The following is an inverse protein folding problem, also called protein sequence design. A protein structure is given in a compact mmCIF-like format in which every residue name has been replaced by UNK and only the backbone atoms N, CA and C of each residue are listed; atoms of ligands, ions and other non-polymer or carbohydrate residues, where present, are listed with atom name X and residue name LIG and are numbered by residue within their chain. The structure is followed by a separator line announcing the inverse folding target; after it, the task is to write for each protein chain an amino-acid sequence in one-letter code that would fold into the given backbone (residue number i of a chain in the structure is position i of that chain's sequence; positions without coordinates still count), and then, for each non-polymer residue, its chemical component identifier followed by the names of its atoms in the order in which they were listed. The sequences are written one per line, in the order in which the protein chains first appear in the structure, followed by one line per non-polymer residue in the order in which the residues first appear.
data_IF_354518387713
#
_entry.id   IF_354518387713
#
_cell.length_a   1.000
_cell.length_b   1.000
_cell.length_c   1.000
_cell.angle_alpha   90.00
_cell.angle_beta   90.00
_cell.angle_gamma   90.00
#
_symmetry.space_group_name_H-M   'P 1'
#
loop_
_entity.id
_entity.type
_entity.pdbx_description
1 polymer ?
#
# COMPACT_ATOMS: atom_id res chain seq x y z
N UNK A 1 -3.86 -15.47 -19.01
CA UNK A 1 -4.25 -16.75 -18.06
C UNK A 1 -3.66 -16.49 -17.13
N UNK A 2 -4.22 -17.70 -15.94
CA UNK A 2 -3.21 -18.22 -14.69
C UNK A 2 -2.62 -19.83 -14.98
N UNK A 3 -2.01 -20.11 -14.46
CA UNK A 3 -1.38 -21.87 -14.80
C UNK A 3 -2.66 -22.33 -14.20
N UNK A 4 -3.19 -21.92 -13.06
CA UNK A 4 -4.61 -23.05 -12.84
C UNK A 4 -5.64 -23.55 -13.73
N UNK A 5 -5.62 -22.27 -14.97
CA UNK A 5 -6.56 -22.23 -16.25
C UNK A 5 -6.13 -23.15 -16.94
N UNK A 6 -4.93 -23.79 -16.82
CA UNK A 6 -3.83 -24.67 -18.04
C UNK A 6 -4.68 -25.92 -18.45
N UNK A 7 -5.37 -26.33 -19.78
CA UNK A 7 -5.39 -27.95 -19.74
C UNK A 7 -4.71 -28.76 -20.14
N UNK A 8 -5.13 -29.91 -20.07
CA UNK A 8 -4.35 -31.27 -19.91
C UNK A 8 -3.32 -31.04 -21.23
N UNK A 9 -1.94 -31.64 -20.91
CA UNK A 9 -1.08 -31.56 -22.07
C UNK A 9 -0.72 -30.24 -22.66
N UNK A 10 -1.40 -29.13 -22.11
CA UNK A 10 -1.29 -27.72 -22.70
C UNK A 10 -0.05 -27.56 -21.91
N UNK A 11 0.95 -26.34 -23.34
CA UNK A 11 2.23 -26.00 -22.84
C UNK A 11 2.26 -24.40 -22.48
N UNK A 12 2.96 -23.80 -21.40
CA UNK A 12 2.53 -22.17 -21.52
C UNK A 12 3.97 -21.51 -21.25
N UNK A 13 4.25 -20.68 -21.08
CA UNK A 13 5.49 -20.35 -20.61
C UNK A 13 5.25 -19.15 -19.59
N UNK A 14 5.97 -19.11 -18.69
CA UNK A 14 5.74 -18.44 -16.78
C UNK A 14 6.00 -17.16 -17.50
N UNK A 15 4.78 -16.55 -17.16
CA UNK A 15 5.07 -14.53 -17.52
C UNK A 15 5.63 -14.25 -16.00
N UNK A 16 4.50 -14.59 -14.96
CA UNK A 16 4.73 -13.42 -13.70
C UNK A 16 4.85 -14.91 -12.57
N UNK A 17 4.80 -15.08 -11.08
CA UNK A 17 5.08 -15.25 -10.61
C UNK A 17 4.38 -14.29 -9.22
N UNK A 18 3.51 -14.27 -9.02
CA UNK A 18 2.56 -13.60 -7.88
C UNK A 18 2.47 -13.83 -6.18
N UNK A 19 1.72 -13.22 -5.57
CA UNK A 19 1.96 -13.85 -3.91
C UNK A 19 3.16 -13.11 -3.36
N UNK A 20 3.28 -13.41 -2.38
CA UNK A 20 3.74 -12.51 -0.92
C UNK A 20 5.18 -13.10 -0.22
N UNK A 21 6.26 -12.34 0.05
CA UNK A 21 7.37 -13.03 0.79
C UNK A 21 7.84 -14.48 0.60
N UNK A 22 7.66 -14.79 1.80
CA UNK A 22 8.37 -16.70 1.36
C UNK A 22 7.32 -17.56 0.75
N UNK A 23 6.26 -17.65 0.52
CA UNK A 23 5.41 -17.96 -1.09
C UNK A 23 6.26 -18.12 -2.24
N UNK A 24 6.24 -16.93 -2.69
CA UNK A 24 6.80 -16.55 -4.11
C UNK A 24 8.50 -16.87 -4.12
N UNK A 25 9.11 -16.55 -2.93
CA UNK A 25 10.18 -17.32 -2.98
C UNK A 25 10.24 -18.85 -2.72
N UNK A 26 9.60 -19.25 -1.87
CA UNK A 26 10.06 -20.70 -2.30
C UNK A 26 9.14 -21.18 -3.98
N UNK A 27 8.34 -20.68 -4.84
CA UNK A 27 7.62 -20.93 -6.09
C UNK A 27 8.98 -20.53 -6.80
N UNK A 28 9.72 -19.23 -6.74
CA UNK A 28 11.14 -19.45 -7.95
C UNK A 28 12.00 -20.21 -7.38
N UNK A 29 12.51 -20.40 -5.99
CA UNK A 29 13.66 -21.81 -6.08
C UNK A 29 12.64 -23.39 -6.17
N UNK A 30 11.30 -23.13 -6.71
CA UNK A 30 11.00 -25.03 -6.74
C UNK A 30 11.13 -24.68 -8.85
N UNK A 31 11.66 -23.45 -9.06
CA UNK A 31 12.16 -23.69 -10.57
C UNK A 31 10.89 -22.79 -11.28
N UNK A 32 9.93 -22.67 -10.79
CA UNK A 32 8.86 -21.07 -11.52
C UNK A 32 9.53 -20.35 -11.73
N UNK A 33 9.74 -20.09 -13.01
CA UNK A 33 10.93 -18.69 -12.75
C UNK A 33 10.30 -18.35 -14.22
N UNK A 34 10.64 -17.10 -14.38
CA UNK A 34 10.03 -16.29 -15.71
C UNK A 34 10.67 -16.72 -16.87
N UNK A 35 9.98 -16.74 -18.07
CA UNK A 35 10.59 -17.25 -19.25
C UNK A 35 10.90 -19.07 -19.50
N UNK A 36 10.29 -19.67 -18.23
CA UNK A 36 10.63 -21.12 -18.60
C UNK A 36 9.19 -21.64 -18.71
N UNK A 37 9.43 -22.84 -19.65
CA UNK A 37 8.00 -23.09 -20.26
C UNK A 37 7.95 -24.44 -19.18
N UNK A 38 6.03 -24.49 -19.06
CA UNK A 38 5.69 -25.58 -18.33
C UNK A 38 4.65 -26.12 -18.80
N UNK A 39 3.86 -27.32 -18.74
CA UNK A 39 3.08 -28.35 -18.88
C UNK A 39 2.24 -28.82 -18.19
N UNK A 40 1.09 -29.02 -17.98
CA UNK A 40 0.57 -29.60 -16.73
C UNK A 40 -0.06 -30.77 -17.74
N UNK A 41 0.43 -31.64 -16.60
CA UNK A 41 0.58 -33.48 -16.96
C UNK A 41 -0.78 -33.82 -16.44
N UNK A 42 -1.44 -33.75 -15.15
CA UNK A 42 -2.56 -34.13 -14.52
C UNK A 42 -2.79 -33.57 -13.38
N UNK A 43 -4.42 -33.61 -12.89
CA UNK A 43 -5.44 -33.77 -12.03
C UNK A 43 -4.76 -34.63 -10.69
N UNK A 44 -4.73 -34.76 -9.47
CA UNK A 44 -4.79 -35.56 -8.66
C UNK A 44 -6.22 -36.20 -8.58
N UNK A 45 -6.49 -37.56 -8.14
CA UNK A 45 -8.31 -37.76 -8.29
C UNK A 45 -8.91 -36.95 -7.73
N UNK A 46 -9.22 -36.31 -6.83
CA UNK A 46 -9.90 -34.95 -6.43
C UNK A 46 -9.81 -33.64 -6.83
N UNK A 47 -9.22 -33.75 -8.37
CA UNK A 47 -9.31 -31.84 -9.25
C UNK A 47 -7.95 -31.15 -7.80
N UNK A 48 -7.11 -31.42 -6.80
CA UNK A 48 -6.31 -30.92 -6.24
C UNK A 48 -5.40 -31.62 -5.41
N UNK A 49 -4.09 -31.48 -5.57
CA UNK A 49 -3.02 -30.57 -6.30
C UNK A 49 -3.08 -31.15 -8.10
N UNK A 50 -2.76 -30.07 -8.74
CA UNK A 50 -1.88 -30.30 -9.68
C UNK A 50 -0.98 -30.45 -10.14
N UNK A 51 -0.77 -31.37 -11.54
CA UNK A 51 0.92 -31.77 -11.28
C UNK A 51 1.61 -31.10 -12.69
N UNK A 52 2.70 -30.10 -12.46
CA UNK A 52 3.38 -29.94 -13.60
C UNK A 52 4.61 -29.98 -13.82
N UNK A 53 5.01 -30.33 -15.00
CA UNK A 53 6.19 -30.45 -15.55
C UNK A 53 6.97 -29.39 -15.90
N UNK A 54 8.02 -29.15 -15.25
CA UNK A 54 8.80 -28.06 -15.23
C UNK A 54 10.52 -28.58 -15.20
N UNK A 55 11.28 -28.04 -15.92
CA UNK A 55 12.45 -28.35 -16.17
C UNK A 55 12.95 -29.81 -15.65
N UNK A 56 12.35 -30.52 -16.96
CA UNK A 56 12.47 -31.95 -16.52
C UNK A 56 12.15 -32.78 -15.66
N UNK A 57 11.35 -32.20 -14.33
CA UNK A 57 10.55 -32.72 -13.29
C UNK A 57 9.45 -32.14 -12.78
N UNK A 58 8.66 -33.22 -11.90
CA UNK A 58 7.37 -32.99 -12.04
C UNK A 58 7.20 -32.44 -10.33
N UNK A 59 6.28 -31.29 -10.29
CA UNK A 59 5.53 -31.00 -9.20
C UNK A 59 4.43 -30.53 -9.38
N UNK A 60 4.11 -31.43 -7.93
CA UNK A 60 2.48 -31.09 -7.62
C UNK A 60 2.26 -29.52 -6.43
N UNK A 61 1.15 -28.67 -7.53
CA UNK A 61 1.20 -27.46 -7.31
C UNK A 61 -0.40 -27.40 -6.53
N UNK A 62 -0.90 -26.59 -5.25
CA UNK A 62 -2.49 -26.83 -5.73
C UNK A 62 -2.83 -25.88 -6.47
N UNK A 63 -4.25 -25.84 -6.49
CA UNK A 63 -4.89 -24.48 -7.26
C UNK A 63 -4.54 -23.30 -6.74
N UNK A 64 -4.60 -23.05 -5.81
CA UNK A 64 -4.71 -22.21 -5.16
C UNK A 64 -3.24 -21.30 -5.35
N UNK A 65 -2.08 -22.03 -5.37
CA UNK A 65 -0.56 -21.91 -5.53
C UNK A 65 -0.93 -21.33 -6.97
N UNK A 66 -1.35 -22.40 -7.87
CA UNK A 66 -0.68 -22.28 -9.40
C UNK A 66 -2.06 -21.18 -10.00
N UNK A 67 -2.87 -20.64 -9.33
CA UNK A 67 -3.96 -19.16 -9.04
C UNK A 67 -2.49 -18.12 -9.42
N UNK A 68 -1.69 -18.04 -8.41
CA UNK A 68 -0.81 -17.10 -8.52
C UNK A 68 0.45 -17.16 -9.32
N UNK A 69 0.15 -18.07 -10.34
CA UNK A 69 0.85 -17.87 -11.03
C UNK A 69 0.84 -17.33 -12.93
N UNK A 70 0.91 -16.54 -13.42
CA UNK A 70 0.62 -16.26 -14.55
C UNK A 70 1.50 -16.87 -16.06
N UNK A 71 0.44 -17.26 -16.83
CA UNK A 71 1.26 -18.10 -18.06
C UNK A 71 0.62 -17.24 -19.24
N UNK A 72 1.46 -17.71 -20.36
CA UNK A 72 1.17 -17.21 -21.75
C UNK A 72 1.16 -18.80 -22.70
N UNK A 73 0.09 -19.20 -23.23
CA UNK A 73 0.29 -20.48 -23.65
C UNK A 73 0.16 -19.63 -25.29
N UNK A 74 0.62 -20.57 -26.42
CA UNK A 74 0.39 -20.59 -27.37
C UNK A 74 -0.71 -19.89 -28.54
N UNK A 75 -1.72 -20.45 -27.70
CA UNK A 75 -3.07 -19.45 -28.53
C UNK A 75 -3.13 -18.12 -28.21
N UNK A 76 -2.70 -17.69 -26.86
CA UNK A 76 -2.86 -16.50 -26.35
C UNK A 76 -1.86 -15.61 -26.98
N UNK A 77 -0.82 -16.12 -27.19
CA UNK A 77 0.33 -15.42 -28.13
C UNK A 77 0.00 -15.10 -29.93
N UNK A 78 -0.65 -16.23 -29.60
CA UNK A 78 -1.43 -15.95 -31.42
C UNK A 78 -2.44 -14.22 -31.32
N UNK A 79 -3.33 -14.14 -30.32
CA UNK A 79 -4.34 -13.21 -30.42
C UNK A 79 -3.52 -12.22 -30.13
N UNK A 80 -2.68 -12.17 -29.70
CA UNK A 80 -1.87 -11.00 -29.67
C UNK A 80 -0.73 -9.99 -30.81
N UNK A 81 -0.57 -10.96 -31.63
CA UNK A 81 0.10 -10.44 -32.67
C UNK A 81 -0.72 -10.06 -33.87
N UNK A 82 -2.20 -10.17 -34.31
CA UNK A 82 -3.07 -10.11 -35.04
C UNK A 82 -2.63 -9.99 -36.58
N UNK A 83 -1.70 -9.25 -37.30
CA UNK A 83 -1.12 -8.98 -38.12
C UNK A 83 0.24 -9.46 -38.57
N UNK A 84 0.59 -10.94 -38.45
CA UNK A 84 1.82 -11.51 -38.55
C UNK A 84 1.27 -12.66 -39.43
N UNK A 85 1.12 -13.04 -40.93
CA UNK A 85 0.75 -13.97 -41.69
C UNK A 85 2.07 -15.04 -41.93
N UNK A 86 2.87 -15.37 -41.08
CA UNK A 86 4.18 -16.25 -41.00
C UNK A 86 4.03 -17.53 -40.38
N UNK A 87 4.78 -18.40 -40.66
CA UNK A 87 4.82 -19.43 -39.90
C UNK A 87 5.59 -19.04 -38.43
N UNK A 88 4.28 -19.84 -37.07
CA UNK A 88 4.65 -19.43 -36.01
C UNK A 88 5.61 -19.98 -35.31
N UNK A 89 6.89 -19.87 -35.14
CA UNK A 89 7.82 -20.28 -34.54
C UNK A 89 8.48 -20.26 -32.68
N UNK A 90 8.46 -21.22 -32.30
CA UNK A 90 8.82 -21.20 -30.61
C UNK A 90 9.27 -19.65 -30.24
N UNK A 91 9.71 -19.05 -30.87
CA UNK A 91 10.43 -18.15 -30.62
C UNK A 91 9.16 -16.74 -30.05
N UNK A 92 8.01 -16.97 -31.54
CA UNK A 92 6.84 -15.74 -31.24
C UNK A 92 6.33 -16.08 -29.39
N UNK A 93 5.88 -17.56 -29.29
CA UNK A 93 5.91 -17.82 -27.47
C UNK A 93 6.67 -17.02 -26.51
N UNK A 94 8.15 -17.35 -26.72
CA UNK A 94 9.34 -16.60 -25.87
C UNK A 94 9.15 -15.05 -26.16
N UNK A 95 9.10 -14.27 -27.37
CA UNK A 95 8.71 -13.07 -27.54
C UNK A 95 7.56 -12.53 -26.87
N UNK A 96 6.16 -12.90 -26.58
CA UNK A 96 4.86 -12.86 -25.87
C UNK A 96 5.32 -12.99 -24.51
N UNK A 97 6.07 -13.85 -24.17
CA UNK A 97 6.05 -13.79 -23.01
C UNK A 97 7.26 -12.96 -22.34
N UNK A 98 8.21 -12.54 -23.18
CA UNK A 98 8.92 -11.32 -22.68
C UNK A 98 7.81 -10.21 -22.57
N UNK A 99 7.47 -9.97 -23.43
CA UNK A 99 6.50 -8.85 -23.21
C UNK A 99 6.03 -8.35 -22.43
N UNK A 100 4.88 -9.58 -22.00
CA UNK A 100 3.91 -9.69 -21.07
C UNK A 100 4.90 -9.81 -19.53
N UNK A 101 5.94 -10.01 -19.57
CA UNK A 101 6.41 -10.31 -18.46
C UNK A 101 6.84 -9.00 -17.95
N UNK A 102 7.49 -7.85 -18.82
CA UNK A 102 7.68 -6.39 -18.67
C UNK A 102 6.48 -5.53 -18.30
N UNK A 103 5.44 -6.23 -17.76
CA UNK A 103 4.38 -5.14 -17.46
C UNK A 103 4.28 -5.51 -16.00
N UNK A 104 4.37 -4.26 -15.07
CA UNK A 104 4.36 -3.76 -13.93
C UNK A 104 3.18 -3.39 -13.41
N UNK A 105 2.47 -3.90 -12.85
CA UNK A 105 1.28 -3.33 -11.71
C UNK A 105 1.43 -2.64 -10.50
N UNK A 106 1.55 -1.32 -10.92
CA UNK A 106 1.88 -0.80 -9.50
C UNK A 106 0.86 0.20 -8.86
N UNK A 107 0.35 -0.05 -7.33
CA UNK A 107 -0.81 0.66 -6.84
C UNK A 107 0.03 1.75 -6.14
N UNK A 108 -0.11 2.95 -6.11
CA UNK A 108 -0.42 4.43 -5.39
C UNK A 108 -0.81 4.54 -3.82
N UNK A 109 0.01 4.35 -3.04
CA UNK A 109 -0.93 4.44 -1.60
C UNK A 109 -0.15 5.59 -0.64
N UNK A 110 -1.04 6.56 0.04
CA UNK A 110 -0.15 7.44 1.04
C UNK A 110 -1.48 7.84 1.53
N UNK A 111 -0.81 8.98 2.62
CA UNK A 111 -1.95 9.82 3.18
C UNK A 111 -2.43 10.96 2.13
N UNK A 112 -3.63 11.50 2.34
CA UNK A 112 -3.97 12.28 1.78
C UNK A 112 -3.20 13.97 1.53
N UNK A 113 -3.25 14.08 0.82
CA UNK A 113 -1.64 15.39 0.47
C UNK A 113 -0.72 15.38 0.74
N UNK A 114 -0.48 14.09 0.50
CA UNK A 114 1.15 13.82 0.30
C UNK A 114 1.74 13.72 -1.08
N UNK A 115 0.84 14.26 -2.06
CA UNK A 115 0.76 14.78 -3.59
C UNK A 115 1.41 13.29 -4.29
N UNK A 116 0.28 12.26 -3.45
CA UNK A 116 0.31 11.05 -4.80
C UNK A 116 -0.58 11.35 -6.01
N UNK A 117 -1.45 12.10 -6.10
CA UNK A 117 -2.11 12.98 -7.26
C UNK A 117 -1.07 13.24 -8.16
N UNK A 118 -0.05 14.23 -8.06
CA UNK A 118 0.64 14.85 -8.59
C UNK A 118 1.98 14.17 -9.34
N UNK A 119 2.22 12.68 -8.48
CA UNK A 119 2.95 11.77 -8.89
C UNK A 119 2.25 11.02 -9.93
N UNK A 120 0.76 10.92 -9.35
CA UNK A 120 0.51 9.91 -10.48
C UNK A 120 0.22 10.84 -11.95
N UNK A 121 0.26 11.78 -12.08
CA UNK A 121 -0.13 12.55 -13.14
C UNK A 121 1.28 12.75 -13.90
N UNK A 122 2.16 13.34 -13.33
CA UNK A 122 3.29 13.24 -14.04
C UNK A 122 3.47 11.73 -14.28
N UNK A 123 3.23 11.02 -13.78
CA UNK A 123 3.39 9.66 -14.79
C UNK A 123 2.36 9.05 -15.94
N UNK A 124 1.47 9.43 -15.36
CA UNK A 124 -0.14 9.33 -16.76
C UNK A 124 0.12 10.52 -18.00
N UNK A 125 1.03 11.56 -18.31
CA UNK A 125 1.10 12.40 -18.97
C UNK A 125 -0.30 13.15 -19.43
N UNK A 126 -1.38 12.84 -18.02
CA UNK A 126 -3.22 13.35 -18.45
C UNK A 126 -3.73 12.18 -18.97
N UNK A 127 -3.00 11.03 -19.34
CA UNK A 127 -3.49 10.02 -20.02
C UNK A 127 -4.42 9.45 -18.64
N UNK A 128 -5.82 9.62 -18.34
CA UNK A 128 -6.39 8.78 -16.89
C UNK A 128 -7.49 8.15 -17.57
N UNK A 129 -7.85 7.41 -16.67
CA UNK A 129 -9.38 6.38 -17.12
C UNK A 129 -9.63 6.11 -15.21
N UNK A 130 -11.04 6.71 -14.96
CA UNK A 130 -11.44 6.96 -13.76
C UNK A 130 -12.35 5.81 -13.64
N UNK A 131 -12.34 4.68 -12.83
CA UNK A 131 -13.01 3.47 -12.44
C UNK A 131 -13.79 4.00 -11.15
N UNK A 132 -15.10 3.07 -11.07
CA UNK A 132 -15.96 3.49 -9.60
C UNK A 132 -16.00 1.90 -9.24
N UNK A 133 -15.52 1.68 -7.84
CA UNK A 133 -16.05 0.40 -7.49
C UNK A 133 -17.18 0.00 -7.28
N UNK A 134 -17.36 -1.32 -6.81
CA UNK A 134 -18.70 -1.89 -6.99
C UNK A 134 -19.86 -1.55 -5.20
N UNK A 135 -20.34 -0.51 -5.78
CA UNK A 135 -21.29 -0.37 -4.23
C UNK A 135 -20.93 1.13 -2.79
N UNK A 136 -19.57 1.71 -3.47
CA UNK A 136 -19.30 3.02 -2.88
C UNK A 136 -18.87 4.11 -4.15
N UNK A 137 -18.92 5.37 -3.34
CA UNK A 137 -18.35 6.27 -4.25
C UNK A 137 -16.63 6.50 -3.79
N UNK A 138 -16.31 5.78 -4.22
CA UNK A 138 -14.47 5.67 -3.92
C UNK A 138 -13.92 5.54 -5.41
N UNK A 139 -13.43 6.15 -5.83
CA UNK A 139 -12.66 6.52 -6.94
C UNK A 139 -11.03 6.11 -7.19
N UNK A 140 -10.91 5.08 -8.08
CA UNK A 140 -9.84 5.09 -8.56
C UNK A 140 -9.16 5.09 -9.90
N UNK A 141 -7.70 6.03 -10.10
CA UNK A 141 -7.77 6.30 -11.18
C UNK A 141 -6.70 5.07 -11.62
N UNK A 142 -7.12 4.86 -13.06
CA UNK A 142 -5.92 3.89 -13.91
C UNK A 142 -5.33 4.65 -14.92
N UNK A 143 -4.03 4.31 -15.18
CA UNK A 143 -2.83 5.00 -15.99
C UNK A 143 -1.95 3.85 -16.59
N UNK A 144 -1.67 4.25 -17.80
CA UNK A 144 -1.06 3.29 -18.72
C UNK A 144 0.20 3.91 -19.36
N UNK A 145 1.72 4.10 -19.09
CA UNK A 145 2.96 4.72 -19.60
C UNK A 145 3.84 3.49 -19.58
N UNK A 146 4.92 3.93 -20.57
CA UNK A 146 6.05 3.33 -20.70
C UNK A 146 7.39 3.83 -20.30
N UNK A 147 7.81 3.48 -19.88
CA UNK A 147 9.34 3.59 -19.13
C UNK A 147 10.49 2.23 -19.39
N UNK A 148 11.88 2.52 -20.62
CA UNK A 148 12.01 2.00 -20.91
C UNK A 148 11.94 0.29 -21.97
N UNK A 149 11.99 -0.76 -21.48
CA UNK A 149 11.30 -1.95 -21.88
C UNK A 149 10.09 -2.14 -21.10
N UNK A 150 9.76 -1.29 -19.92
CA UNK A 150 8.58 -1.84 -19.28
C UNK A 150 7.67 -0.82 -19.59
N UNK A 151 5.98 -1.20 -19.07
CA UNK A 151 4.85 -1.16 -19.03
C UNK A 151 4.32 -1.03 -17.63
N UNK A 152 3.76 0.09 -17.33
CA UNK A 152 3.49 0.55 -15.50
C UNK A 152 1.95 0.47 -15.91
N UNK A 153 1.52 -0.30 -15.08
CA UNK A 153 -0.15 -0.11 -15.10
C UNK A 153 -0.38 0.48 -13.86
N UNK A 154 -0.41 1.39 -13.86
CA UNK A 154 -0.89 2.39 -12.19
C UNK A 154 -2.36 2.40 -12.20
N UNK A 155 -2.18 2.43 -10.66
CA UNK A 155 -3.96 2.64 -9.82
C UNK A 155 -3.54 3.26 -8.64
N UNK A 156 -4.12 4.74 -8.58
CA UNK A 156 -4.10 5.63 -7.57
C UNK A 156 -5.23 5.27 -6.87
N UNK A 157 -4.89 4.99 -5.80
CA UNK A 157 -6.14 4.61 -5.03
C UNK A 157 -6.43 5.77 -4.28
N UNK A 158 -7.40 5.58 -3.15
CA UNK A 158 -7.60 6.97 -2.74
C UNK A 158 -6.58 7.21 -1.18
N UNK A 159 -6.52 8.53 -0.95
CA UNK A 159 -5.93 8.73 0.17
C UNK A 159 -6.28 8.03 1.55
N UNK A 160 -5.68 7.50 2.20
CA UNK A 160 -5.71 6.98 3.34
C UNK A 160 -4.36 7.28 4.58
N UNK A 161 -4.81 7.50 5.98
CA UNK A 161 -4.05 7.47 7.06
C UNK A 161 -3.28 6.09 7.59
N UNK A 162 -4.25 4.66 7.16
CA UNK A 162 -4.10 3.49 7.65
C UNK A 162 -5.00 2.38 6.28
N UNK A 163 -4.85 1.60 7.05
CA UNK A 163 -5.52 0.29 6.57
C UNK A 163 -5.86 -0.65 7.42
N UNK A 164 -6.76 0.50 8.37
CA UNK A 164 -7.97 -0.14 9.31
C UNK A 164 -9.30 -0.35 8.57
N UNK A 165 -10.21 -0.67 9.09
CA UNK A 165 -11.70 -1.03 8.60
C UNK A 165 -12.44 0.16 8.62
N UNK A 166 -12.45 1.39 9.44
CA UNK A 166 -12.88 2.61 9.91
C UNK A 166 -13.47 3.38 8.85
N UNK A 167 -13.35 3.60 7.74
CA UNK A 167 -13.36 4.06 6.59
C UNK A 167 -13.67 3.83 5.44
N UNK A 168 -14.62 3.72 4.22
CA UNK A 168 -14.78 2.99 2.96
C UNK A 168 -13.22 3.14 2.15
N UNK A 169 -12.89 4.02 2.02
CA UNK A 169 -11.42 4.44 1.63
C UNK A 169 -10.24 3.76 2.30
N UNK A 170 -9.73 3.62 3.37
CA UNK A 170 -9.31 2.44 4.05
C UNK A 170 -9.34 1.11 3.64
N UNK A 171 -10.69 0.29 4.14
CA UNK A 171 -11.02 -0.61 3.11
C UNK A 171 -11.30 -1.06 1.90
N UNK A 172 -11.60 0.04 1.03
CA UNK A 172 -10.60 -0.13 -0.37
C UNK A 172 -9.43 -0.28 -1.27
N UNK A 173 -8.87 0.02 0.15
CA UNK A 173 -7.02 0.48 -0.03
C UNK A 173 -6.34 -1.05 0.28
N UNK A 174 -7.19 -1.71 1.33
CA UNK A 174 -6.85 -2.71 2.08
C UNK A 174 -7.21 -4.04 0.48
N UNK A 175 -9.08 -3.94 0.65
CA UNK A 175 -9.02 -4.98 -0.67
C UNK A 175 -8.39 -4.96 -1.62
N UNK A 176 -8.24 -3.59 -2.28
CA UNK A 176 -7.47 -3.54 -3.63
C UNK A 176 -6.21 -4.80 -3.79
N UNK A 177 -5.59 -4.19 -2.51
CA UNK A 177 -4.12 -5.15 -2.17
C UNK A 177 -4.23 -6.37 -2.05
N UNK A 178 -4.90 -6.93 -1.64
CA UNK A 178 -5.47 -8.52 -1.35
C UNK A 178 -6.17 -8.90 -2.40
N UNK A 179 -6.60 -8.51 -3.09
CA UNK A 179 -7.55 -8.82 -4.21
C UNK A 179 -6.44 -8.70 -5.98
N UNK A 180 -6.30 -7.75 -6.05
CA UNK A 180 -5.38 -6.81 -7.14
C UNK A 180 -4.34 -7.81 -6.97
N UNK A 181 -3.98 -7.31 -5.78
CA UNK A 181 -2.19 -8.30 -5.16
C UNK A 181 -1.05 -7.42 -6.25
N UNK A 182 -0.90 -6.21 -6.38
CA UNK A 182 0.23 -5.37 -7.14
C UNK A 182 1.26 -5.88 -7.15
N UNK A 183 2.16 -5.83 -8.17
CA UNK A 183 3.63 -6.23 -8.17
C UNK A 183 4.40 -5.09 -6.83
N UNK A 184 4.06 -3.91 -7.25
CA UNK A 184 4.79 -3.27 -6.01
C UNK A 184 4.12 -2.04 -5.95
N UNK A 185 3.97 -1.81 -4.21
CA UNK A 185 3.81 -0.68 -4.21
C UNK A 185 4.12 0.85 -4.09
N UNK A 186 3.72 2.26 -4.85
CA UNK A 186 4.32 2.97 -4.05
C UNK A 186 3.68 3.54 -2.94
N UNK A 187 4.39 3.81 -1.89
CA UNK A 187 4.03 4.92 -0.81
C UNK A 187 4.70 6.21 -0.76
N UNK A 188 3.59 6.77 -1.17
CA UNK A 188 4.18 8.36 -1.24
C UNK A 188 4.07 8.78 0.47
N UNK A 189 4.93 9.25 1.00
CA UNK A 189 5.67 9.46 2.48
C UNK A 189 5.81 11.00 2.09
N UNK A 190 5.14 12.30 2.71
CA UNK A 190 5.20 13.51 2.86
C UNK A 190 6.62 13.51 3.89
N UNK A 191 7.71 14.18 3.05
CA UNK A 191 9.28 14.57 4.45
C UNK A 191 8.41 15.32 4.73
N UNK A 192 7.49 16.26 4.78
CA UNK A 192 6.94 17.47 6.22
C UNK A 192 5.89 16.89 7.31
N UNK A 193 6.07 15.48 7.28
CA UNK A 193 4.60 14.85 8.21
C UNK A 193 5.52 13.50 8.47
N UNK A 194 6.76 13.18 8.45
CA UNK A 194 7.17 11.65 8.15
C UNK A 194 6.68 10.73 9.18
N UNK A 195 6.48 10.94 10.70
CA UNK A 195 5.55 10.53 11.67
C UNK A 195 4.36 9.70 10.99
N UNK A 196 3.48 10.53 10.83
CA UNK A 196 2.13 10.14 10.58
C UNK A 196 2.34 9.66 9.41
N UNK A 197 3.47 9.87 7.95
CA UNK A 197 3.24 8.88 7.55
C UNK A 197 3.76 7.86 7.27
N UNK A 198 4.95 7.45 8.12
CA UNK A 198 5.04 6.14 8.56
C UNK A 198 4.26 5.54 9.38
N UNK A 199 3.21 5.69 10.03
CA UNK A 199 2.21 4.92 10.03
C UNK A 199 1.74 3.51 9.35
N UNK A 200 1.09 4.49 8.22
CA UNK A 200 0.68 3.19 7.10
C UNK A 200 1.80 2.57 6.77
N UNK A 201 2.92 2.93 6.39
CA UNK A 201 4.05 2.30 6.59
C UNK A 201 4.28 1.16 6.52
N UNK A 202 4.08 1.23 8.45
CA UNK A 202 4.40 -0.16 9.27
C UNK A 202 3.20 -1.15 9.16
N UNK A 203 1.96 -0.87 8.74
CA UNK A 203 1.30 -1.42 7.84
C UNK A 203 1.08 -2.14 6.95
N UNK A 204 2.00 -1.39 5.76
CA UNK A 204 2.05 -2.25 4.60
C UNK A 204 3.15 -3.53 4.69
N UNK A 205 4.40 -3.06 5.94
CA UNK A 205 5.53 -4.20 6.49
C UNK A 205 4.50 -5.05 6.82
N UNK A 206 3.44 -5.21 7.71
CA UNK A 206 3.15 -6.00 7.75
C UNK A 206 1.97 -7.07 6.95
N UNK A 207 1.66 -6.62 6.33
CA UNK A 207 1.35 -7.20 5.24
C UNK A 207 2.09 -7.84 4.17
N UNK A 208 3.23 -7.62 4.03
CA UNK A 208 4.40 -8.64 3.26
C UNK A 208 4.31 -8.21 1.87
N UNK A 209 4.08 -6.88 1.61
CA UNK A 209 3.93 -6.60 0.28
C UNK A 209 5.36 -5.84 -0.28
N UNK A 210 5.75 -6.01 -1.34
CA UNK A 210 7.21 -5.05 -2.08
C UNK A 210 6.32 -4.07 -2.15
N UNK A 211 6.84 -2.65 -1.28
CA UNK A 211 7.24 -1.19 -0.84
C UNK A 211 8.47 -0.78 -1.74
N UNK A 212 8.35 0.64 -2.25
CA UNK A 212 8.85 1.86 -2.74
C UNK A 212 8.30 2.86 -1.81
N UNK A 213 9.19 3.58 -0.85
CA UNK A 213 8.76 4.90 -0.50
C UNK A 213 8.88 6.16 -1.37
N UNK A 214 8.16 6.36 -2.02
CA UNK A 214 8.28 8.05 -2.87
C UNK A 214 8.59 9.20 -1.19
N UNK A 215 9.14 9.08 -0.90
CA UNK A 215 9.80 10.64 0.20
C UNK A 215 9.69 12.12 -0.81
N UNK A 216 8.53 12.15 -0.84
CA UNK A 216 8.13 13.55 -1.37
C UNK A 216 8.19 14.79 -0.70
N UNK A 217 7.42 16.27 -1.08
CA UNK A 217 8.10 17.15 -0.61
C UNK A 217 9.59 17.47 -0.18
N UNK A 218 10.49 16.54 -0.48
CA UNK A 218 11.33 16.78 0.12
C UNK A 218 12.34 18.14 0.11
N UNK A 219 12.10 18.77 -0.67
CA UNK A 219 12.72 20.14 -0.71
C UNK A 219 12.19 20.90 0.48
N UNK A 220 10.67 20.75 1.12
CA UNK A 220 10.38 21.24 2.26
C UNK A 220 10.97 20.90 3.79
N UNK A 221 11.19 19.41 3.42
CA UNK A 221 12.51 18.98 4.97
C UNK A 221 13.44 19.72 4.61
N UNK A 222 14.43 20.09 3.62
CA UNK A 222 15.41 20.61 3.41
C UNK A 222 15.46 22.23 3.55
N UNK A 223 14.17 23.27 3.33
CA UNK A 223 14.13 23.95 3.77
C UNK A 223 13.81 24.13 5.30
N UNK A 224 13.59 23.17 6.02
CA UNK A 224 13.39 23.13 7.56
C UNK A 224 14.64 23.66 8.25
N UNK A 225 15.54 22.48 7.88
CA UNK A 225 17.05 22.55 7.57
C UNK A 225 17.07 21.11 8.30
N UNK A 226 16.03 19.89 8.27
CA UNK A 226 16.46 18.67 8.86
C UNK A 226 17.17 17.94 8.15
N UNK A 227 17.53 17.24 8.79
CA UNK A 227 18.65 15.83 7.88
C UNK A 227 18.18 14.45 8.03
N UNK A 228 17.24 13.99 6.91
CA UNK A 228 16.86 12.58 7.29
C UNK A 228 17.88 11.82 6.45
N UNK A 229 18.72 10.85 7.26
CA UNK A 229 19.60 9.26 6.40
C UNK A 229 18.35 8.69 5.80
N UNK A 230 17.56 9.09 4.87
CA UNK A 230 16.39 7.95 4.03
C UNK A 230 17.11 7.00 3.60
N UNK A 231 18.62 6.56 3.52
CA UNK A 231 19.24 5.61 3.31
C UNK A 231 19.14 4.32 4.51
N UNK A 232 19.59 4.46 5.12
CA UNK A 232 20.20 3.82 6.53
C UNK A 232 18.30 3.78 6.87
N UNK A 233 17.51 4.37 7.20
CA UNK A 233 16.31 4.61 7.35
C UNK A 233 15.96 2.91 6.94
N UNK A 234 16.01 3.38 5.06
CA UNK A 234 15.27 2.04 3.96
C UNK A 234 16.30 1.16 3.94
N UNK A 235 17.09 0.73 4.36
CA UNK A 235 18.03 -0.67 4.65
C UNK A 235 17.12 -0.69 6.09
N UNK A 236 16.67 -0.20 7.08
CA UNK A 236 16.51 -0.50 8.63
C UNK A 236 15.05 -0.82 8.45
N UNK A 237 14.08 -0.70 7.45
CA UNK A 237 12.54 -1.26 7.31
C UNK A 237 12.57 -2.02 6.22
N UNK A 238 13.63 -2.15 5.45
CA UNK A 238 13.91 -3.01 4.11
C UNK A 238 12.98 -2.56 2.72
N UNK A 239 12.98 -0.98 2.57
CA UNK A 239 12.39 -0.54 1.78
C UNK A 239 12.99 0.43 1.35
N UNK A 240 13.52 0.41 -0.25
CA UNK A 240 14.20 1.58 -1.14
C UNK A 240 13.34 2.56 -0.68
N UNK A 241 13.83 4.07 0.02
CA UNK A 241 13.20 5.35 -0.11
C UNK A 241 14.32 6.38 -0.98
N UNK A 242 12.40 6.58 -2.05
CA UNK A 242 13.44 7.72 -3.02
C UNK A 242 13.12 8.99 -3.11
N UNK A 243 13.48 9.91 -2.34
CA UNK A 243 13.58 11.44 -2.31
C UNK A 243 13.13 11.70 -3.74
N UNK A 244 11.68 12.47 -3.52
CA UNK A 244 11.10 13.33 -4.60
C UNK A 244 10.19 14.88 -4.48
N UNK A 245 10.52 15.43 -5.20
CA UNK A 245 9.96 16.88 -5.49
C UNK A 245 8.69 16.85 -6.90
N UNK A 246 7.30 16.40 -6.11
CA UNK A 246 6.56 15.94 -7.36
C UNK A 246 6.21 16.93 -8.24
N UNK A 247 6.11 17.99 -7.49
CA UNK A 247 5.32 19.21 -8.24
C UNK A 247 6.31 20.06 -9.37
N UNK A 248 7.94 19.60 -8.92
CA UNK A 248 8.85 19.70 -9.92
C UNK A 248 9.27 18.56 -10.79
N UNK A 249 8.57 17.68 -10.70
CA UNK A 249 8.82 15.68 -11.39
C UNK A 249 10.60 15.86 -10.90
N UNK A 250 10.99 16.27 -9.93
CA UNK A 250 12.58 15.55 -9.52
C UNK A 250 12.27 14.59 -8.85
N UNK A 251 13.05 14.06 -9.08
CA UNK A 251 13.15 11.85 -9.23
C UNK A 251 11.94 10.87 -9.23
N UNK A 252 11.53 11.52 -10.17
CA UNK A 252 10.42 10.67 -10.35
C UNK A 252 10.74 9.20 -11.45
N UNK A 253 11.79 9.79 -12.11
CA UNK A 253 12.06 8.78 -13.01
C UNK A 253 13.05 7.93 -12.36
N UNK A 254 13.85 8.13 -11.23
CA UNK A 254 14.76 7.59 -10.17
C UNK A 254 13.75 6.61 -9.17
N UNK A 255 12.34 7.09 -9.09
CA UNK A 255 11.73 6.31 -8.39
C UNK A 255 10.75 5.25 -9.06
N UNK A 256 10.42 5.37 -10.55
CA UNK A 256 10.49 4.19 -11.37
C UNK A 256 11.75 3.43 -11.50
N UNK A 257 12.98 4.01 -11.79
CA UNK A 257 14.00 3.13 -11.98
C UNK A 257 14.12 2.07 -10.88
N UNK A 258 13.93 2.69 -9.59
CA UNK A 258 13.85 1.41 -8.47
C UNK A 258 13.20 1.14 -8.64
N UNK A 259 12.11 1.22 -9.05
CA UNK A 259 10.42 0.18 -9.36
C UNK A 259 10.81 -0.86 -9.97
N UNK A 260 11.56 -1.08 -11.27
CA UNK A 260 12.10 -1.89 -12.24
C UNK A 260 12.72 -2.68 -11.45
N UNK A 261 13.97 -2.28 -10.39
CA UNK A 261 14.97 -3.08 -9.78
C UNK A 261 14.50 -3.98 -8.65
N UNK A 262 13.22 -3.35 -8.14
CA UNK A 262 12.86 -4.14 -6.88
C UNK A 262 11.73 -5.08 -7.70
N UNK A 263 10.99 -4.82 -8.75
CA UNK A 263 10.28 -6.00 -9.87
C UNK A 263 11.09 -7.11 -10.04
N UNK A 264 12.13 -6.61 -10.64
CA UNK A 264 13.60 -7.82 -11.10
C UNK A 264 14.04 -8.48 -10.12
N UNK A 265 14.00 -8.21 -8.91
CA UNK A 265 14.53 -8.84 -7.57
C UNK A 265 15.67 -8.29 -8.01
N UNK A 266 16.35 -7.85 -8.25
CA UNK A 266 17.73 -7.36 -8.23
C UNK A 266 18.64 -6.13 -6.88
N UNK A 267 17.19 -5.33 -6.29
CA UNK A 267 17.53 -4.60 -5.18
C UNK A 267 17.85 -5.26 -4.03
N UNK A 268 18.91 -5.03 -2.96
CA UNK A 268 19.58 -5.51 -2.16
C UNK A 268 18.84 -4.95 -0.63
N UNK A 269 18.42 -3.34 -0.72
CA UNK A 269 17.47 -3.17 0.21
C UNK A 269 16.46 -3.85 0.62
N UNK A 270 15.50 -4.43 -0.28
CA UNK A 270 14.72 -5.07 -0.56
C UNK A 270 14.42 -5.88 0.49
N UNK A 271 14.00 -6.37 1.53
CA UNK A 271 13.99 -7.93 2.39
C UNK A 271 12.73 -7.67 3.14
N UNK A 272 12.24 -8.82 3.49
CA UNK A 272 11.45 -8.88 4.48
C UNK A 272 11.70 -9.05 5.82
N UNK A 273 11.29 -7.96 6.25
CA UNK A 273 11.25 -7.02 7.77
C UNK A 273 9.85 -7.63 8.37
N UNK A 274 10.34 -8.26 9.61
CA UNK A 274 9.37 -8.05 10.88
C UNK A 274 9.42 -6.80 12.03
N UNK A 275 8.43 -5.58 11.89
CA UNK A 275 8.67 -4.85 12.73
C UNK A 275 8.23 -5.75 14.21
N UNK A 276 9.07 -5.64 15.50
CA UNK A 276 9.24 -6.18 16.89
C UNK A 276 8.54 -5.06 17.73
N UNK A 277 6.65 -5.82 17.49
CA UNK A 277 5.97 -5.37 18.70
C UNK A 277 6.50 -5.57 20.22
N UNK A 278 7.45 -6.03 20.97
CA UNK A 278 7.77 -6.48 21.69
C UNK A 278 7.51 -7.60 22.40
N UNK A 279 8.21 -8.58 23.58
CA UNK A 279 7.84 -9.97 23.70
C UNK A 279 6.56 -10.24 23.66
N UNK A 280 5.75 -9.47 24.66
CA UNK A 280 4.08 -9.95 24.69
C UNK A 280 3.45 -9.83 23.58
N UNK A 281 3.52 -8.95 22.69
CA UNK A 281 2.63 -9.06 21.30
C UNK A 281 3.19 -9.96 20.29
N UNK A 282 4.52 -9.88 20.31
CA UNK A 282 5.38 -11.18 19.13
C UNK A 282 4.94 -12.80 20.09
N UNK A 283 4.89 -12.81 21.18
CA UNK A 283 4.30 -14.08 21.69
C UNK A 283 2.96 -14.45 20.96
N UNK A 284 1.69 -13.91 21.11
CA UNK A 284 0.43 -13.58 20.88
C UNK A 284 0.34 -13.87 19.71
N UNK A 285 1.24 -13.15 18.79
CA UNK A 285 1.04 -12.73 17.16
C UNK A 285 1.15 -14.21 16.67
N UNK A 286 2.04 -14.97 16.87
CA UNK A 286 2.77 -16.01 17.01
C UNK A 286 2.20 -17.28 17.00
N UNK A 287 1.43 -17.07 18.19
CA UNK A 287 0.34 -18.22 18.35
C UNK A 287 -0.46 -18.31 18.11
N UNK A 288 -1.70 -17.22 17.43
CA UNK A 288 -2.29 -16.58 16.68
C UNK A 288 -2.06 -17.05 15.23
N UNK A 289 -0.68 -16.53 14.75
CA UNK A 289 -0.83 -17.11 13.40
C UNK A 289 -0.32 -18.30 13.11
N UNK A 290 0.30 -19.10 14.06
CA UNK A 290 0.45 -20.82 14.18
C UNK A 290 -0.85 -21.12 13.41
N UNK A 291 -1.91 -20.83 14.53
CA UNK A 291 -3.67 -21.38 13.98
C UNK A 291 -4.07 -20.99 12.69
N UNK A 292 -3.66 -19.82 11.90
CA UNK A 292 -4.14 -19.29 10.76
C UNK A 292 -3.45 -19.81 9.87
N UNK A 293 -1.95 -20.06 9.87
CA UNK A 293 -0.97 -20.42 8.89
C UNK A 293 -0.94 -22.10 8.81
N UNK A 294 -2.24 -22.85 8.73
CA UNK A 294 -2.13 -24.14 8.44
C UNK A 294 -2.58 -24.63 7.13
N UNK A 295 -1.99 -25.71 6.58
CA UNK A 295 -2.05 -26.77 5.07
C UNK A 295 -3.36 -26.13 4.60
N UNK A 296 -4.60 -26.09 5.48
CA UNK A 296 -5.94 -25.84 5.14
C UNK A 296 -6.45 -24.83 4.62
N UNK A 297 -5.84 -23.83 5.48
CA UNK A 297 -5.79 -22.20 4.82
C UNK A 297 -4.64 -21.36 3.81
N UNK A 298 -4.29 -22.58 3.17
CA UNK A 298 -3.03 -21.41 2.38
C UNK A 298 -3.47 -20.92 1.44
N UNK A 299 -4.80 -21.28 0.97
CA UNK A 299 -5.84 -20.69 -0.30
C UNK A 299 -5.66 -19.45 0.06
N UNK A 300 -5.77 -18.60 1.53
CA UNK A 300 -6.40 -17.47 1.93
C UNK A 300 -4.20 -17.24 2.42
N UNK A 301 -3.11 -17.61 2.93
CA UNK A 301 -2.50 -17.44 4.01
C UNK A 301 -1.50 -17.41 2.37
N UNK A 302 -1.52 -17.44 1.38
CA UNK A 302 -0.66 -17.04 0.14
C UNK A 302 -0.87 -15.97 -0.51
N UNK A 303 -1.91 -15.68 -0.39
CA UNK A 303 -2.59 -13.81 -0.84
C UNK A 303 -2.40 -12.93 0.86
N UNK A 304 -2.51 -13.59 1.62
CA UNK A 304 -2.89 -12.67 2.95
C UNK A 304 -1.71 -12.86 3.45
N UNK A 305 -0.64 -11.95 3.96
CA UNK A 305 -0.09 -12.48 5.60
C UNK A 305 -0.71 -12.87 6.47
N UNK A 306 -0.47 -14.21 6.99
CA UNK A 306 -0.81 -14.64 8.56
C UNK A 306 -0.50 -13.78 9.37
N UNK A 307 0.35 -12.76 9.45
CA UNK A 307 1.18 -12.26 10.55
C UNK A 307 0.07 -10.68 11.03
N UNK A 308 0.05 -10.55 9.07
CA UNK A 308 -1.27 -9.59 9.07
C UNK A 308 -2.09 -9.92 9.75
N UNK A 309 -3.22 -10.98 9.49
CA UNK A 309 -4.43 -11.64 9.98
C UNK A 309 -4.57 -11.91 11.40
N UNK A 310 -3.13 -11.68 12.14
CA UNK A 310 -3.07 -11.65 13.58
C UNK A 310 -2.95 -10.78 14.47
N UNK A 311 -2.49 -9.85 13.65
CA UNK A 311 -2.27 -8.69 14.21
C UNK A 311 -3.62 -8.10 14.01
N UNK A 312 -4.74 -7.77 13.06
CA UNK A 312 -5.77 -7.44 13.06
C UNK A 312 -6.73 -8.09 13.91
N UNK A 313 -6.84 -9.72 13.88
CA UNK A 313 -7.21 -10.23 14.89
C UNK A 313 -7.45 -9.83 16.61
N UNK A 314 -5.80 -9.34 16.75
CA UNK A 314 -5.91 -8.53 18.09
C UNK A 314 -6.04 -7.26 17.94
N UNK A 315 -6.08 -6.41 16.85
CA UNK A 315 -6.91 -5.22 16.90
C UNK A 315 -8.52 -5.43 16.57
N UNK A 316 -8.99 -6.08 16.84
CA UNK A 316 -10.31 -6.71 16.57
C UNK A 316 -11.02 -6.25 15.49
N UNK A 317 -10.52 -6.75 14.48
CA UNK A 317 -11.05 -5.90 13.10
C UNK A 317 -11.65 -6.85 12.71
N UNK A 318 -12.85 -6.19 12.28
CA UNK A 318 -14.26 -7.01 11.87
C UNK A 318 -14.19 -7.32 10.32
N UNK A 319 -13.91 -7.00 9.36
CA UNK A 319 -13.61 -7.37 8.11
C UNK A 319 -12.41 -8.52 8.54
N UNK A 320 -11.38 -8.64 9.00
CA UNK A 320 -10.56 -9.79 9.31
C UNK A 320 -11.39 -11.24 9.84
N UNK A 321 -12.13 -10.59 10.85
CA UNK A 321 -13.20 -11.35 11.42
C UNK A 321 -13.84 -12.01 10.93
N UNK A 322 -14.49 -11.68 9.49
CA UNK A 322 -15.77 -12.14 8.48
C UNK A 322 -14.66 -12.98 7.70
N UNK A 323 -13.34 -12.24 6.91
CA UNK A 323 -12.71 -13.35 5.97
C UNK A 323 -12.32 -14.85 6.93
N UNK A 324 -12.57 -14.38 8.31
CA UNK A 324 -11.59 -15.92 9.23
C UNK A 324 -12.64 -16.47 9.57
N UNK A 325 -13.95 -16.43 9.18
CA UNK A 325 -15.29 -17.17 10.00
C UNK A 325 -15.53 -18.17 9.18
N UNK A 326 -15.24 -18.23 7.62
CA UNK A 326 -15.20 -18.95 6.54
C UNK A 326 -14.65 -20.09 6.56
N UNK A 327 -13.78 -20.05 7.56
CA UNK A 327 -12.42 -20.96 7.48
C UNK A 327 -12.99 -22.35 8.67
N UNK A 328 -12.96 -23.31 8.17
CA UNK A 328 -13.26 -24.48 9.48
C UNK A 328 -12.34 -24.62 10.37
N UNK A 329 -11.54 -24.34 10.60
CA UNK A 329 -10.90 -23.88 11.95
C UNK A 329 -11.07 -22.54 13.03
N UNK A 330 -12.16 -21.68 12.27
CA UNK A 330 -12.48 -20.67 12.72
C UNK A 330 -12.49 -20.55 14.00
N UNK A 331 -12.93 -21.86 14.70
CA UNK A 331 -13.55 -21.76 16.26
C UNK A 331 -12.38 -21.82 17.25
N UNK A 332 -11.64 -22.44 16.95
CA UNK A 332 -9.96 -22.55 17.33
C UNK A 332 -9.42 -21.18 16.82
N UNK A 333 -9.43 -20.62 15.80
CA UNK A 333 -8.52 -19.28 15.85
C UNK A 333 -9.07 -18.03 17.08
N UNK A 334 -10.63 -17.83 16.75
CA UNK A 334 -11.37 -17.15 18.10
C UNK A 334 -11.18 -17.68 19.28
N UNK A 335 -10.71 -19.07 19.67
CA UNK A 335 -10.72 -19.09 21.03
C UNK A 335 -9.41 -18.91 21.44
N UNK A 336 -8.62 -18.80 20.74
CA UNK A 336 -7.09 -18.46 21.33
C UNK A 336 -6.24 -16.89 20.93
N UNK A 337 -7.41 -16.08 20.04
CA UNK A 337 -7.28 -14.71 19.49
C UNK A 337 -8.43 -14.18 21.16
N UNK A 338 -9.24 -14.74 21.61
CA UNK A 338 -10.10 -14.34 22.90
C UNK A 338 -9.04 -14.32 24.29
N UNK A 339 -8.23 -15.35 24.33
CA UNK A 339 -7.37 -15.61 25.59
C UNK A 339 -6.13 -14.55 24.97
N UNK A 340 -5.67 -14.89 24.11
CA UNK A 340 -4.56 -13.78 24.03
C UNK A 340 -4.99 -12.23 24.08
N UNK A 341 -5.85 -11.71 24.08
CA UNK A 341 -6.15 -10.70 24.18
C UNK A 341 -6.62 -9.96 25.13
N UNK A 342 -7.60 -11.28 26.11
CA UNK A 342 -7.70 -11.06 27.72
C UNK A 342 -6.80 -10.84 28.38
N UNK A 343 -5.47 -11.98 28.40
CA UNK A 343 -4.18 -11.71 28.96
C UNK A 343 -3.35 -10.51 28.74
N UNK A 344 -3.42 -10.13 27.48
CA UNK A 344 -2.49 -8.51 27.14
C UNK A 344 -3.30 -7.82 28.13
N UNK A 345 -4.67 -7.21 27.80
CA UNK A 345 -5.66 -6.38 28.37
C UNK A 345 -5.32 -6.30 30.19
N UNK A 346 -5.56 -7.35 30.79
CA UNK A 346 -5.23 -7.80 31.94
C UNK A 346 -3.63 -7.49 32.09
N UNK A 347 -2.53 -7.69 31.46
CA UNK A 347 -1.33 -7.57 31.88
C UNK A 347 -1.04 -5.90 31.87
N UNK A 348 -1.44 -5.03 30.55
CA UNK A 348 -1.07 -3.78 30.91
C UNK A 348 -2.18 -2.83 31.20
N UNK A 349 -3.53 -3.64 31.32
CA UNK A 349 -4.57 -2.48 31.72
C UNK A 349 -4.60 -2.13 30.94
N UNK A 350 -4.74 -2.15 29.63
CA UNK A 350 -4.81 -1.33 28.23
C UNK A 350 -5.76 -2.15 27.07
N UNK A 351 -6.50 -1.67 26.12
CA UNK A 351 -6.65 -1.99 24.83
C UNK A 351 -5.83 -2.72 24.17
N UNK A 352 -6.22 -4.28 23.57
CA UNK A 352 -5.16 -4.55 22.61
C UNK A 352 -4.26 -3.56 21.23
N UNK A 353 -5.71 -2.78 20.84
CA UNK A 353 -5.55 -1.67 19.90
C UNK A 353 -4.71 -0.65 20.23
N UNK A 354 -5.02 0.06 21.01
CA UNK A 354 -4.01 0.93 21.98
C UNK A 354 -2.17 0.17 21.98
N UNK A 355 -2.29 -1.08 22.26
CA UNK A 355 -1.43 -1.44 22.94
C UNK A 355 -0.50 -1.80 21.21
N UNK A 356 -1.14 -1.96 20.31
CA UNK A 356 -0.67 -1.92 18.96
C UNK A 356 -0.12 -1.09 18.27
N UNK A 357 -0.86 -0.03 18.21
CA UNK A 357 -0.58 1.39 17.90
C UNK A 357 0.24 1.73 18.77
N UNK A 358 0.82 1.93 19.73
CA UNK A 358 1.53 2.45 20.48
C UNK A 358 2.71 1.89 20.39
N UNK A 359 3.24 0.40 20.43
CA UNK A 359 3.85 -0.10 19.45
C UNK A 359 4.58 0.38 18.03
N UNK A 360 3.62 0.39 16.86
CA UNK A 360 3.76 0.95 16.28
C UNK A 360 4.85 1.94 15.88
N UNK A 361 4.12 3.31 16.97
CA UNK A 361 4.31 4.75 17.14
C UNK A 361 5.80 4.70 17.85
N UNK A 362 6.05 3.79 18.65
CA UNK A 362 7.64 3.88 19.39
C UNK A 362 8.33 3.06 18.26
N UNK A 363 8.02 1.90 17.51
CA UNK A 363 8.70 2.03 16.35
C UNK A 363 9.39 2.99 15.26
N UNK A 364 8.49 3.69 14.90
CA UNK A 364 8.76 5.03 14.15
C UNK A 364 9.20 6.12 14.78
N UNK A 365 9.23 6.26 15.82
CA UNK A 365 9.74 7.44 16.85
C UNK A 365 11.48 6.49 17.16
N UNK A 366 11.40 5.66 17.50
CA UNK A 366 13.02 5.24 17.51
C UNK A 366 13.26 4.95 16.17
N UNK A 367 13.31 4.77 15.36
CA UNK A 367 13.29 4.51 13.55
C UNK A 367 14.00 5.98 13.13
N UNK A 368 13.07 7.19 13.24
CA UNK A 368 13.14 8.41 13.42
C UNK A 368 14.44 9.22 14.40
N UNK A 369 14.14 8.86 15.30
CA UNK A 369 15.16 8.90 16.39
C UNK A 369 16.97 9.11 15.85
N UNK A 370 17.00 7.64 14.99
CA UNK A 370 18.02 7.36 14.72
C UNK A 370 18.33 7.98 13.35
N UNK A 371 17.52 8.34 12.73
CA UNK A 371 17.46 8.96 11.21
C UNK A 371 17.62 10.21 10.51
N UNK A 372 17.04 11.39 11.87
CA UNK A 372 16.01 12.49 12.11
C UNK A 372 16.94 13.10 12.83
N UNK A 373 17.40 14.25 11.88
CA UNK A 373 17.97 15.53 12.57
C UNK A 373 17.54 16.64 12.79
N UNK A 374 16.68 17.02 13.41
CA UNK A 374 15.74 18.45 13.09
C UNK A 374 16.49 19.55 13.21
N UNK A 375 16.40 20.42 12.38
CA UNK A 375 16.67 21.67 11.78
C UNK A 375 16.84 22.41 12.74
N UNK A 376 17.63 23.06 13.73
CA UNK A 376 17.53 24.38 14.58
C UNK A 376 17.22 25.78 14.34
N UNK A 377 15.94 25.85 13.04
CA UNK A 377 15.87 26.80 12.65
C UNK A 377 14.57 27.44 13.77
N UNK A 378 15.17 28.73 13.65
CA UNK A 378 14.72 29.89 14.93
C UNK A 378 12.75 30.49 14.78
N UNK A 379 11.90 29.31 13.82
CA UNK A 379 11.22 29.48 13.69
C UNK A 379 9.94 29.36 14.81
N UNK A 380 10.33 27.83 15.32
CA UNK A 380 9.74 27.85 16.81
C UNK A 380 10.09 28.62 17.68
N UNK A 381 10.77 29.52 17.94
CA UNK A 381 11.08 30.57 18.75
C UNK A 381 9.68 31.67 18.28
N UNK A 382 9.10 32.11 17.33
CA UNK A 382 8.28 33.00 16.99
C UNK A 382 7.14 32.76 17.47
N UNK A 383 6.88 31.69 16.35
CA UNK A 383 5.40 30.97 17.30
C UNK A 383 5.15 30.43 18.42
N UNK A 384 6.02 29.85 18.89
CA UNK A 384 5.92 29.94 20.76
C UNK A 384 6.11 31.69 21.38
N UNK A 385 6.23 32.23 20.64
CA UNK A 385 6.41 33.22 21.70
C UNK A 385 4.62 34.04 21.71
N UNK A 386 4.34 34.20 20.64
CA UNK A 386 2.55 34.17 19.97
C UNK A 386 2.25 33.29 20.30
N UNK A 387 1.81 32.00 20.51
CA UNK A 387 1.00 31.09 21.44
C UNK A 387 0.96 31.61 22.79
N UNK A 388 2.59 31.63 23.38
CA UNK A 388 2.86 31.64 25.33
C UNK A 388 1.82 33.02 25.02
N UNK A 389 1.74 34.21 24.62
CA UNK A 389 0.87 35.23 24.84
C UNK A 389 -0.26 35.26 24.59
N UNK A 390 -0.80 34.57 23.18
CA UNK A 390 -2.17 34.59 22.70
C UNK A 390 -2.94 33.03 23.86
N UNK A 391 -2.49 32.48 24.33
CA UNK A 391 -2.98 31.57 24.58
C UNK A 391 -2.37 31.39 27.14
N UNK A 392 -1.57 32.56 27.23
CA UNK A 392 -1.15 33.17 28.64
C UNK A 392 -2.55 32.68 29.36
N UNK A 393 -2.79 32.62 30.77
CA UNK A 393 -3.55 32.40 31.45
C UNK A 393 -4.28 33.40 31.70
N UNK A 394 -3.86 34.72 31.82
CA UNK A 394 -3.87 36.21 32.04
C UNK A 394 -4.25 37.03 30.82
N UNK A 395 -3.60 37.30 29.55
CA UNK A 395 -3.67 37.80 28.34
C UNK A 395 -4.52 37.11 27.41
N UNK A 396 -4.95 35.88 27.70
CA UNK A 396 -5.47 34.95 26.56
C UNK A 396 -7.38 35.06 26.37
N UNK A 397 -7.22 35.30 27.89
CA UNK A 397 -8.93 35.98 27.95
C UNK A 397 -9.22 37.36 27.57
N UNK A 398 -8.65 38.06 27.58
CA UNK A 398 -8.69 39.71 26.91
C UNK A 398 -8.37 39.69 25.47
N UNK A 399 -7.35 39.13 24.67
CA UNK A 399 -7.07 38.85 23.27
C UNK A 399 -8.05 37.86 22.84
N UNK A 400 -8.74 36.90 23.38
CA UNK A 400 -9.71 36.46 23.00
C UNK A 400 -11.41 37.39 22.61
N UNK A 401 -11.60 37.91 23.88
CA UNK A 401 -12.28 39.04 23.74
C UNK A 401 -12.38 39.84 22.79
N UNK A 402 -11.25 40.65 21.87
CA UNK A 402 -10.85 41.57 21.56
C UNK A 402 -11.22 40.79 20.07
N UNK A 403 -10.50 39.58 19.86
CA UNK A 403 -10.64 39.14 18.80
C UNK A 403 -12.45 38.73 18.22
N UNK A 404 -12.93 38.04 19.54
CA UNK A 404 -14.60 38.04 19.40
C UNK A 404 -15.12 39.19 19.00
N UNK A 405 -14.82 40.49 19.78
CA UNK A 405 -15.66 41.79 19.45
C UNK A 405 -15.00 42.39 18.09
N UNK A 406 -13.96 42.13 17.53
CA UNK A 406 -13.64 42.41 16.44
C UNK A 406 -14.43 41.78 15.03
N UNK A 407 -14.14 40.49 15.19
CA UNK A 407 -15.53 39.64 14.15
C UNK A 407 -16.65 39.91 14.70
N UNK A 408 -17.41 40.27 15.43
CA UNK A 408 -18.86 40.69 15.44
C UNK A 408 -18.96 42.30 15.00
N UNK A 409 -17.83 42.78 15.00
CA UNK A 409 -18.13 44.62 14.90
C UNK A 409 -17.85 44.23 13.13
N UNK A 410 -16.88 43.82 12.62
CA UNK A 410 -16.62 42.88 11.16
C UNK A 410 -17.65 42.46 10.49
N UNK A 411 -18.42 41.34 11.19
CA UNK A 411 -19.69 41.00 10.40
C UNK A 411 -20.92 41.91 10.73
N UNK A 412 -20.98 42.97 11.78
CA UNK A 412 -22.47 43.79 11.52
C UNK A 412 -22.18 44.99 10.71
N UNK A 413 -20.97 45.71 10.94
CA UNK A 413 -20.48 47.42 10.38
C UNK A 413 -20.33 46.69 8.77
N UNK A 414 -19.50 45.92 8.08
CA UNK A 414 -19.43 45.00 6.60
C UNK A 414 -20.34 44.72 5.99
N UNK A 415 -21.26 44.19 7.24
CA UNK A 415 -22.77 43.32 6.70
C UNK A 415 -23.45 44.43 6.54
N UNK A 416 -23.65 45.68 7.20
CA UNK A 416 -25.16 46.73 7.33
C UNK A 416 -24.00 47.23 5.84
N UNK A 417 -23.07 48.18 5.50
CA UNK A 417 -22.77 48.40 4.39
C UNK A 417 -23.23 47.49 2.86
N UNK A 418 -22.60 45.94 3.11
CA UNK A 418 -23.53 45.24 2.02
C UNK A 418 -25.02 45.43 2.54
N UNK A 419 -25.61 45.48 2.85
CA UNK A 419 -27.33 45.86 3.18
C UNK A 419 -27.59 47.12 2.81
N UNK A 420 -27.22 47.74 3.08
CA UNK A 420 -27.52 48.79 2.53
C UNK A 420 -27.24 49.12 1.07
N UNK A 421 -25.96 48.52 0.48
CA UNK A 421 -25.93 48.17 -0.55
C UNK A 421 -27.03 47.81 -1.25
N UNK A 422 -27.56 46.62 -1.19
CA UNK A 422 -28.83 45.97 -1.69
C UNK A 422 -30.17 46.72 -1.57
N UNK A 423 -30.41 47.35 -0.43
CA UNK A 423 -31.56 48.30 0.35
C UNK A 423 -31.54 49.39 -1.53
N UNK A 424 -30.23 50.01 -1.68
CA UNK A 424 -30.47 51.00 -2.08
C UNK A 424 -30.60 50.45 -3.52
N UNK A 425 -30.04 49.37 -4.10
CA UNK A 425 -30.63 48.49 -5.51
C UNK A 425 -31.89 48.17 -5.29
N UNK A 426 -32.53 47.91 -4.55
CA UNK A 426 -34.19 47.60 -4.68
C UNK A 426 -34.79 48.83 -4.57
N UNK A 427 -34.48 49.79 -3.69
CA UNK A 427 -35.55 50.68 -3.98
C UNK A 427 -35.37 51.63 -5.46
N UNK A 428 -34.13 51.96 -6.12
CA UNK A 428 -33.77 52.10 -7.21
C UNK A 428 -34.62 51.23 -8.36
N UNK A 429 -34.94 50.44 -8.16
CA UNK A 429 -35.40 49.09 -8.60
C UNK A 429 -37.11 49.28 -8.76
N UNK A 430 -37.66 49.64 -7.54
CA UNK A 430 -39.12 50.30 -7.42
C UNK A 430 -39.38 51.84 -7.49
N UNK A 431 -38.91 52.46 -7.36
CA UNK A 431 -38.37 53.91 -8.47
C UNK A 431 -38.81 53.47 -10.04
N UNK A 432 -38.37 52.86 -10.36
CA UNK A 432 -38.10 52.44 -12.56
C UNK A 432 -39.78 51.79 -12.52
#
# INVERSE_FOLDING_TARGET
MRLSDLKTNEKAIITKVRGRGAFRKRIIEMGFIKGKEISFIKDAPLKDPAVYEIMSYEISLRRSEANLIEVITKKEAEKLQNNFEGTITDNILKVSAKKKSKIINVALVGNPNCGKTTIFNFASKSKEHVGNYSGVTVQSKKSKFKKNDYIFNITDLPGTYSLTAYSPEELYVRKYIFDEVPDIIINIVSASNLERNLYLTTQLIDMDVKVIIALNMFDELKKKGDKLNYKELGKMIGIPIIPTVASKGKGIENLFDKAIEVYEDKDLDVRHIHINYGRFLEKSIKKIQKKIKIKNNYFLTDKISSRFLAIKSLEKDEEVKDILQDLKNYKSIKNITNKEINCLEKEFSEDTETLITDAKFGFISGALGENLVEGRKKKYKKTKIIDAFVTHKLFGIPIFIFFLWLMFYSTFELGSYAMNGIQNLVDFMIDF
#
